data_IF_101240498031
#
_entry.id   IF_101240498031
#
_cell.length_a   1.000
_cell.length_b   1.000
_cell.length_c   1.000
_cell.angle_alpha   90.00
_cell.angle_beta   90.00
_cell.angle_gamma   90.00
#
_symmetry.space_group_name_H-M   'P 1'
#
loop_
_entity.id
_entity.type
_entity.pdbx_description
1 polymer ?
#
# COMPACT_ATOMS: atom_id res chain seq x y z
N UNK A 1 59.41 5.56 5.88
CA UNK A 1 58.62 6.17 6.28
C UNK A 1 57.11 6.17 5.07
N UNK A 2 57.18 6.16 4.42
CA UNK A 2 55.41 6.78 3.53
C UNK A 2 55.14 5.61 3.30
N UNK A 3 55.07 4.17 3.84
CA UNK A 3 54.20 3.35 4.11
C UNK A 3 53.31 2.99 5.02
N UNK A 4 53.68 3.40 6.29
CA UNK A 4 53.20 3.92 7.26
C UNK A 4 52.09 4.90 7.63
N UNK A 5 52.20 6.04 6.79
CA UNK A 5 51.13 6.87 6.16
C UNK A 5 49.92 6.66 5.61
N UNK A 6 50.43 5.56 4.87
CA UNK A 6 48.85 4.97 3.92
C UNK A 6 48.10 3.74 4.73
N UNK A 7 48.63 2.83 5.89
CA UNK A 7 47.93 2.50 6.60
C UNK A 7 46.68 3.41 7.35
N UNK A 8 47.71 4.41 8.00
CA UNK A 8 46.65 5.29 8.88
C UNK A 8 45.42 5.84 8.24
N UNK A 9 45.60 5.69 7.03
CA UNK A 9 44.64 7.05 6.21
C UNK A 9 43.53 5.56 5.88
N UNK A 10 43.44 4.17 5.51
CA UNK A 10 42.37 3.26 5.70
C UNK A 10 42.28 3.23 6.45
N UNK A 11 42.47 2.96 8.02
CA UNK A 11 41.56 3.15 9.15
C UNK A 11 40.56 4.32 9.18
N UNK A 12 41.56 5.68 9.22
CA UNK A 12 40.22 6.80 9.39
C UNK A 12 39.01 6.59 8.33
N UNK A 13 38.88 5.82 7.71
CA UNK A 13 37.95 6.04 6.46
C UNK A 13 36.48 4.94 6.87
N UNK A 14 37.33 4.09 8.00
CA UNK A 14 36.35 3.05 8.46
C UNK A 14 35.77 3.79 9.81
N UNK A 15 35.29 4.76 10.21
CA UNK A 15 34.90 4.98 11.23
C UNK A 15 34.06 6.56 11.61
N UNK A 16 33.77 6.43 10.00
CA UNK A 16 33.31 7.85 10.12
C UNK A 16 31.44 7.04 9.16
N UNK A 17 31.23 6.07 9.40
CA UNK A 17 30.12 5.80 9.39
C UNK A 17 29.07 5.99 10.60
N UNK A 18 28.54 7.32 10.77
CA UNK A 18 27.56 7.18 11.76
C UNK A 18 26.39 6.21 11.91
N UNK A 19 26.03 6.05 12.68
CA UNK A 19 25.06 4.74 12.68
C UNK A 19 23.75 5.79 12.00
N UNK A 20 23.29 5.00 11.40
CA UNK A 20 22.20 5.37 10.77
C UNK A 20 20.70 5.01 11.73
N UNK A 21 20.21 6.56 12.57
CA UNK A 21 19.16 6.44 13.52
C UNK A 21 18.31 5.65 12.91
N UNK A 22 17.56 4.17 13.07
CA UNK A 22 16.60 4.08 12.23
C UNK A 22 15.58 5.08 13.17
N UNK A 23 14.92 5.56 12.19
CA UNK A 23 13.60 6.38 12.58
C UNK A 23 12.60 5.37 13.47
N UNK A 24 11.54 5.72 14.50
CA UNK A 24 10.92 4.74 14.56
C UNK A 24 9.97 4.73 13.90
N UNK A 25 10.27 2.70 13.98
CA UNK A 25 9.53 2.51 12.42
C UNK A 25 7.88 2.25 13.05
N UNK A 26 6.64 3.07 13.41
CA UNK A 26 5.57 3.18 13.86
C UNK A 26 4.87 1.82 13.37
N UNK A 27 4.80 1.18 14.00
CA UNK A 27 4.19 -0.36 13.78
C UNK A 27 3.12 -0.54 13.11
N UNK A 28 2.70 -0.32 11.86
CA UNK A 28 2.06 -0.70 10.76
C UNK A 28 1.19 -1.99 11.06
N UNK A 29 0.02 -1.99 11.24
CA UNK A 29 -1.12 -3.18 11.30
C UNK A 29 -0.66 -3.78 9.68
N UNK A 30 -0.66 -4.95 9.86
CA UNK A 30 -0.73 -5.95 8.78
C UNK A 30 -1.72 -6.93 8.25
N UNK A 31 -1.89 -6.83 7.02
CA UNK A 31 -2.76 -7.66 6.99
C UNK A 31 -2.59 -8.67 5.16
N UNK A 32 -2.86 -10.05 5.50
CA UNK A 32 -1.72 -10.81 4.45
C UNK A 32 -3.14 -10.99 3.65
N UNK A 33 -3.20 -10.52 2.31
CA UNK A 33 -4.34 -10.62 1.23
C UNK A 33 -4.26 -12.16 0.62
N UNK A 34 -3.05 -12.39 0.46
CA UNK A 34 -3.09 -13.66 -0.69
C UNK A 34 -1.46 -14.11 -0.51
N UNK A 35 -1.47 -15.75 -0.04
CA UNK A 35 -0.43 -16.47 -0.68
C UNK A 35 -0.20 -17.37 -1.58
N UNK A 36 0.60 -17.82 -2.71
CA UNK A 36 0.41 -18.66 -3.54
C UNK A 36 1.62 -19.17 -3.80
N UNK A 37 1.63 -20.47 -3.83
CA UNK A 37 2.63 -21.66 -4.96
C UNK A 37 2.99 -20.75 -6.55
N UNK A 38 4.60 -20.73 -6.41
CA UNK A 38 4.50 -20.43 -7.68
C UNK A 38 5.36 -21.59 -8.30
N UNK A 39 6.03 -21.76 -9.69
CA UNK A 39 7.10 -22.70 -10.07
C UNK A 39 7.42 -22.37 -11.30
N UNK A 40 8.58 -22.37 -11.55
CA UNK A 40 9.43 -21.78 -12.89
C UNK A 40 9.90 -23.35 -13.10
N UNK A 41 9.78 -23.71 -14.14
CA UNK A 41 10.12 -25.14 -14.64
C UNK A 41 11.21 -24.63 -15.47
N UNK A 42 12.33 -25.27 -15.83
CA UNK A 42 13.61 -25.47 -16.17
C UNK A 42 13.85 -26.68 -16.65
N UNK A 43 15.19 -27.08 -17.10
CA UNK A 43 15.89 -28.01 -17.88
C UNK A 43 15.88 -29.22 -17.03
N UNK A 44 16.08 -28.55 -15.50
CA UNK A 44 16.72 -29.75 -14.46
C UNK A 44 15.44 -30.14 -13.63
N UNK A 45 14.38 -29.17 -14.02
CA UNK A 45 13.21 -29.80 -13.13
C UNK A 45 12.03 -28.04 -12.36
N UNK A 46 11.03 -28.62 -11.60
CA UNK A 46 10.36 -27.61 -11.37
C UNK A 46 10.85 -26.49 -10.16
N UNK A 47 11.19 -25.87 -10.13
CA UNK A 47 11.84 -24.74 -8.51
C UNK A 47 10.10 -24.00 -8.07
N UNK A 48 9.59 -24.89 -6.60
CA UNK A 48 8.88 -24.42 -6.16
C UNK A 48 9.29 -23.06 -5.68
N UNK A 49 8.12 -22.02 -5.64
CA UNK A 49 8.30 -20.62 -4.62
C UNK A 49 6.88 -20.15 -3.91
N UNK A 50 7.19 -19.67 -3.10
CA UNK A 50 5.50 -18.67 -2.69
C UNK A 50 5.90 -17.38 -3.05
N UNK A 51 4.35 -16.67 -3.41
CA UNK A 51 4.41 -15.82 -3.26
C UNK A 51 2.86 -15.03 -2.33
N UNK A 52 3.61 -13.94 -1.72
CA UNK A 52 3.28 -13.51 -0.80
C UNK A 52 2.56 -11.80 -1.25
N UNK A 53 1.53 -11.35 -0.63
CA UNK A 53 0.83 -10.35 -0.92
C UNK A 53 0.78 -9.43 -0.13
N UNK A 54 0.90 -8.63 0.88
CA UNK A 54 1.04 -7.91 2.17
C UNK A 54 0.85 -6.73 1.66
N UNK A 55 -0.73 -5.87 3.08
CA UNK A 55 -0.80 -4.42 3.35
C UNK A 55 -0.35 -4.15 4.36
N UNK A 56 0.62 -3.09 4.41
CA UNK A 56 0.17 -2.57 5.87
C UNK A 56 -0.41 -1.30 5.68
N UNK A 57 -0.42 -0.96 6.96
CA UNK A 57 -1.37 0.53 7.53
C UNK A 57 -1.68 0.93 8.58
N UNK A 58 -2.10 2.10 9.45
CA UNK A 58 -1.87 2.20 10.37
C UNK A 58 -3.50 2.88 10.71
N UNK A 59 -4.63 2.55 9.59
CA UNK A 59 -5.90 2.80 10.20
C UNK A 59 -6.32 4.11 10.28
N UNK A 60 -5.44 5.18 9.93
CA UNK A 60 -5.49 6.69 9.78
C UNK A 60 -5.18 7.24 8.36
N UNK A 61 -5.54 6.24 7.55
CA UNK A 61 -5.24 7.16 5.98
C UNK A 61 -3.89 6.73 5.30
N UNK A 62 -3.07 5.93 6.21
CA UNK A 62 -1.93 5.17 5.27
C UNK A 62 -1.93 3.68 4.78
N UNK A 63 -1.66 3.83 3.73
CA UNK A 63 -1.95 2.17 3.02
C UNK A 63 -0.32 2.07 1.89
N UNK A 64 -0.45 0.64 2.06
CA UNK A 64 1.12 0.45 1.40
C UNK A 64 0.68 -1.16 1.06
N UNK A 65 0.95 -1.75 -0.81
CA UNK A 65 0.86 -2.43 -1.28
C UNK A 65 2.47 -3.94 -1.07
N UNK A 66 2.70 -4.61 -0.63
CA UNK A 66 4.01 -5.32 -1.28
C UNK A 66 3.35 -6.50 -1.94
N UNK A 67 4.94 -6.66 -2.47
CA UNK A 67 4.21 -8.14 -3.16
C UNK A 67 6.03 -8.61 -2.63
N UNK A 68 6.28 -9.79 -2.23
CA UNK A 68 7.28 -10.67 -1.80
C UNK A 68 7.55 -12.09 -2.40
N UNK A 69 8.46 -13.13 -3.09
CA UNK A 69 8.93 -14.42 -3.19
C UNK A 69 9.88 -14.51 -2.82
N UNK A 70 9.96 -16.01 -1.89
CA UNK A 70 10.94 -16.74 -1.43
C UNK A 70 10.81 -18.34 -1.72
N UNK A 71 11.80 -18.89 -0.90
CA UNK A 71 11.51 -20.56 -0.84
C UNK A 71 10.57 -20.77 0.22
N UNK A 72 10.70 -20.00 0.60
CA UNK A 72 9.55 -20.19 2.42
C UNK A 72 8.48 -19.01 1.90
N UNK A 73 7.59 -19.12 3.04
CA UNK A 73 6.25 -18.84 3.01
C UNK A 73 6.54 -17.26 4.12
N UNK A 74 6.90 -17.59 5.17
CA UNK A 74 7.61 -16.98 6.04
C UNK A 74 8.67 -15.49 5.49
N UNK A 75 10.04 -16.08 4.76
CA UNK A 75 10.23 -15.28 4.08
C UNK A 75 9.60 -14.25 2.79
N UNK A 76 8.55 -14.89 2.02
CA UNK A 76 8.25 -14.20 1.26
C UNK A 76 7.13 -13.06 1.46
N UNK A 77 6.40 -13.61 3.04
CA UNK A 77 5.94 -12.24 3.92
C UNK A 77 6.92 -11.31 4.06
N UNK A 78 8.14 -11.43 4.86
CA UNK A 78 8.47 -10.53 5.26
C UNK A 78 9.47 -9.70 4.08
N UNK A 79 9.57 -10.17 2.66
CA UNK A 79 10.24 -9.72 1.73
C UNK A 79 8.92 -8.58 1.57
N UNK A 80 7.40 -9.25 1.23
CA UNK A 80 6.27 -8.27 0.63
C UNK A 80 5.81 -7.03 1.81
N UNK A 81 6.39 -7.32 3.45
CA UNK A 81 6.01 -6.38 4.08
C UNK A 81 7.60 -4.81 3.61
N UNK A 82 8.41 -5.62 3.54
CA UNK A 82 9.78 -4.43 3.42
C UNK A 82 9.20 -3.72 1.75
N UNK A 83 8.61 -4.65 1.06
CA UNK A 83 8.37 -3.99 -0.23
C UNK A 83 6.70 -3.03 0.24
N UNK A 84 6.14 -3.42 1.12
CA UNK A 84 4.58 -2.80 1.51
C UNK A 84 5.28 -1.29 2.21
N UNK A 85 5.92 -1.23 2.86
CA UNK A 85 6.45 -0.32 3.45
C UNK A 85 6.87 0.64 2.86
N UNK A 86 7.74 0.53 1.47
CA UNK A 86 8.48 1.55 1.34
C UNK A 86 7.03 1.97 -0.13
N UNK A 87 6.44 1.65 -0.42
CA UNK A 87 5.17 1.97 -1.19
C UNK A 87 3.74 2.38 0.02
N UNK A 88 4.17 3.07 0.49
CA UNK A 88 3.18 3.72 1.43
C UNK A 88 2.92 4.41 0.95
N UNK A 89 1.24 4.86 0.66
CA UNK A 89 0.73 6.25 0.32
C UNK A 89 -0.37 6.47 1.44
N UNK A 90 -0.42 8.12 1.50
CA UNK A 90 -1.61 8.83 2.26
C UNK A 90 -2.66 9.03 1.30
N UNK A 91 -4.18 8.51 1.50
CA UNK A 91 -4.93 8.67 1.56
C UNK A 91 -5.92 9.32 1.88
N UNK A 92 -6.99 10.05 2.09
CA UNK A 92 -7.72 11.40 2.13
C UNK A 92 -8.87 10.42 2.93
N UNK A 93 -9.58 10.86 4.06
CA UNK A 93 -10.69 10.37 4.86
C UNK A 93 -11.45 11.55 5.19
N UNK A 94 -12.57 11.72 5.32
CA UNK A 94 -13.88 12.21 5.96
C UNK A 94 -14.00 11.52 6.86
N UNK A 95 -14.59 12.63 7.78
CA UNK A 95 -15.36 12.30 9.00
C UNK A 95 -14.84 10.97 9.80
N UNK A 96 -13.54 10.95 9.26
CA UNK A 96 -12.88 9.41 10.12
C UNK A 96 -13.38 8.09 9.36
N UNK A 97 -14.54 8.64 8.52
CA UNK A 97 -15.04 7.12 8.06
C UNK A 97 -15.66 6.54 6.59
N UNK A 98 -15.55 7.58 6.18
CA UNK A 98 -15.80 7.57 4.43
C UNK A 98 -14.68 8.24 3.46
N UNK A 99 -15.40 8.07 2.28
CA UNK A 99 -14.89 8.88 0.94
C UNK A 99 -15.50 10.21 0.85
N UNK A 100 -14.92 11.18 0.07
CA UNK A 100 -15.99 12.48 -0.08
C UNK A 100 -16.15 12.19 -1.43
N UNK A 101 -16.29 11.55 -2.41
CA UNK A 101 -17.14 11.36 -3.71
C UNK A 101 -16.78 9.74 -4.40
N UNK A 102 -17.72 9.64 -4.97
CA UNK A 102 -17.74 8.21 -5.93
C UNK A 102 -16.42 8.06 -7.08
N UNK A 103 -15.48 6.99 -7.25
CA UNK A 103 -14.32 6.88 -7.65
C UNK A 103 -14.21 5.40 -7.92
N UNK A 104 -14.25 5.34 -9.47
CA UNK A 104 -13.46 4.07 -9.87
C UNK A 104 -11.74 3.76 -10.42
N UNK A 105 -11.14 3.03 -9.94
CA UNK A 105 -10.02 2.68 -9.75
C UNK A 105 -9.65 1.53 -10.94
N UNK A 106 -8.80 1.56 -12.12
CA UNK A 106 -8.46 0.70 -12.89
C UNK A 106 -7.09 0.17 -12.51
N UNK A 107 -6.77 -0.78 -12.55
CA UNK A 107 -5.15 -1.63 -12.86
C UNK A 107 -5.81 -3.06 -14.25
N UNK A 108 -5.16 -2.58 -15.31
CA UNK A 108 -4.70 -3.50 -15.98
C UNK A 108 -6.23 -4.01 -16.25
N UNK A 109 -6.95 -5.08 -16.39
CA UNK A 109 -8.49 -5.50 -16.57
C UNK A 109 -9.16 -5.17 -15.30
N UNK A 110 -9.14 -4.95 -14.46
CA UNK A 110 -9.70 -5.11 -13.20
C UNK A 110 -10.04 -3.78 -12.67
N UNK A 111 -11.47 -3.64 -12.73
CA UNK A 111 -11.75 -2.06 -12.37
C UNK A 111 -12.98 -2.00 -11.11
N UNK A 112 -12.50 -1.02 -10.35
CA UNK A 112 -13.21 -1.27 -8.65
C UNK A 112 -13.79 0.19 -8.75
N UNK A 113 -14.87 -0.08 -8.07
CA UNK A 113 -16.00 0.88 -7.99
C UNK A 113 -16.11 1.05 -6.93
N UNK A 114 -15.58 2.45 -6.21
CA UNK A 114 -15.78 2.79 -4.63
C UNK A 114 -16.88 4.12 -4.65
N UNK A 115 -18.18 4.08 -3.42
CA UNK A 115 -19.51 4.53 -3.05
C UNK A 115 -19.17 4.91 -1.81
N UNK A 116 -19.45 6.20 -1.27
CA UNK A 116 -19.61 7.01 0.05
C UNK A 116 -21.06 6.39 0.37
N UNK A 117 -21.00 5.79 1.72
CA UNK A 117 -21.88 5.21 2.50
C UNK A 117 -22.69 5.91 3.42
N UNK A 118 -24.12 5.86 3.78
CA UNK A 118 -24.43 6.56 5.09
C UNK A 118 -23.75 6.06 6.19
N UNK A 119 -23.77 6.68 7.28
CA UNK A 119 -23.15 6.05 8.55
C UNK A 119 -23.98 4.86 8.89
N UNK A 120 -23.12 3.78 9.79
CA UNK A 120 -23.94 2.23 10.00
C UNK A 120 -23.85 1.54 9.23
N UNK A 121 -23.64 1.69 7.70
CA UNK A 121 -23.76 0.71 6.81
C UNK A 121 -22.36 -0.35 6.70
N UNK A 122 -21.40 -0.02 7.34
CA UNK A 122 -20.07 -0.83 7.28
C UNK A 122 -19.94 -0.61 6.05
N UNK A 123 -18.59 -1.91 5.78
CA UNK A 123 -17.17 -2.13 4.63
C UNK A 123 -18.42 -2.53 3.91
N UNK A 124 -18.90 -2.49 2.74
CA UNK A 124 -19.85 -3.48 1.73
C UNK A 124 -18.84 -3.85 0.45
N UNK A 125 -17.80 -4.77 0.60
CA UNK A 125 -16.61 -4.91 -0.14
C UNK A 125 -16.25 -6.05 -0.52
N UNK A 126 -15.40 -6.49 -1.85
CA UNK A 126 -15.08 -8.19 -2.18
C UNK A 126 -13.71 -8.09 -0.74
N UNK A 127 -13.41 -9.26 -1.08
CA UNK A 127 -12.46 -9.67 -0.13
C UNK A 127 -11.11 -8.74 -0.13
N UNK A 128 -10.32 -8.76 -1.18
CA UNK A 128 -9.13 -7.78 -1.56
C UNK A 128 -9.36 -6.11 -1.04
N UNK A 129 -10.63 -5.88 -1.99
CA UNK A 129 -11.14 -4.36 -1.26
C UNK A 129 -11.20 -4.03 0.07
N UNK A 130 -11.90 -4.94 0.73
CA UNK A 130 -12.80 -4.86 2.43
C UNK A 130 -10.85 -5.25 2.93
N UNK A 131 -9.70 -5.61 2.44
CA UNK A 131 -8.86 -5.58 3.50
C UNK A 131 -7.90 -4.30 2.99
N UNK A 132 -7.86 -3.52 2.09
CA UNK A 132 -7.37 -2.37 1.53
C UNK A 132 -8.07 -1.48 2.76
N UNK A 133 -9.43 -1.25 2.62
CA UNK A 133 -9.93 -0.62 2.99
C UNK A 133 -10.37 -0.54 4.77
N UNK A 134 -10.01 -1.62 4.87
CA UNK A 134 -10.53 -1.55 6.73
C UNK A 134 -9.12 -1.21 7.07
N UNK A 135 -7.85 -1.62 6.52
CA UNK A 135 -6.38 -1.17 6.61
C UNK A 135 -6.18 0.35 6.60
N UNK A 136 -6.76 1.05 5.45
CA UNK A 136 -6.62 2.41 5.58
C UNK A 136 -7.63 3.13 6.69
N UNK A 137 -8.57 2.26 7.57
CA UNK A 137 -9.54 3.37 8.55
C UNK A 137 -10.52 3.54 8.53
N UNK A 138 -11.21 3.14 7.08
CA UNK A 138 -12.37 3.26 6.26
C UNK A 138 -13.64 2.25 7.15
N UNK A 139 -14.54 2.52 7.68
CA UNK A 139 -16.05 2.19 8.08
C UNK A 139 -17.28 1.94 6.82
N UNK A 140 -17.30 3.14 6.61
CA UNK A 140 -18.77 3.17 5.75
C UNK A 140 -18.61 3.44 4.05
N UNK A 141 -18.38 2.39 3.79
CA UNK A 141 -18.10 2.58 2.09
C UNK A 141 -18.85 1.36 1.29
N UNK A 142 -19.04 1.79 -0.08
CA UNK A 142 -19.91 0.77 -0.89
C UNK A 142 -19.27 0.18 -1.92
N UNK A 143 -18.36 -1.23 -2.42
CA UNK A 143 -17.78 -0.94 -3.60
C UNK A 143 -18.08 -2.36 -4.36
N UNK A 144 -17.75 -2.33 -5.80
CA UNK A 144 -18.51 -3.37 -6.58
C UNK A 144 -16.71 -3.58 -7.52
N UNK A 145 -15.98 -5.01 -7.43
CA UNK A 145 -15.16 -5.37 -8.28
C UNK A 145 -15.63 -5.80 -9.59
N UNK A 146 -14.96 -5.56 -10.43
CA UNK A 146 -15.30 -5.60 -12.22
C UNK A 146 -14.33 -5.83 -13.35
N UNK A 147 -14.68 -6.74 -13.70
CA UNK A 147 -13.49 -7.42 -15.03
C UNK A 147 -12.49 -8.76 -13.99
N UNK A 148 -11.53 -8.64 -13.85
CA UNK A 148 -10.89 -9.77 -13.07
C UNK A 148 -10.46 -9.38 -11.79
N UNK A 149 -10.61 -10.97 -11.45
CA UNK A 149 -10.54 -11.62 -9.87
C UNK A 149 -9.54 -11.09 -8.75
N UNK A 150 -8.25 -10.81 -10.03
CA UNK A 150 -7.19 -11.22 -9.38
C UNK A 150 -7.02 -10.20 -7.65
N UNK A 151 -6.19 -10.84 -6.80
CA UNK A 151 -6.78 -10.37 -5.74
C UNK A 151 -5.58 -9.48 -5.68
N UNK A 152 -4.60 -9.38 -6.24
CA UNK A 152 -3.20 -8.11 -6.00
C UNK A 152 -3.69 -7.15 -7.33
N UNK A 153 -4.25 -7.36 -8.57
CA UNK A 153 -4.65 -6.68 -9.61
C UNK A 153 -5.87 -5.61 -8.41
N UNK A 154 -6.88 -6.54 -7.90
CA UNK A 154 -8.06 -5.51 -7.48
C UNK A 154 -7.51 -4.70 -6.07
N UNK A 155 -6.28 -5.41 -5.73
CA UNK A 155 -5.88 -4.19 -4.61
C UNK A 155 -4.87 -3.41 -4.85
N UNK A 156 -4.38 -3.23 -5.64
CA UNK A 156 -4.10 -2.09 -6.55
C UNK A 156 -4.74 -1.18 -7.20
N UNK A 157 -5.79 -1.65 -7.73
CA UNK A 157 -7.00 -0.70 -8.55
C UNK A 157 -7.50 0.31 -7.47
N UNK A 158 -8.22 -0.59 -6.49
CA UNK A 158 -7.87 0.19 -4.90
C UNK A 158 -7.67 1.36 -5.01
N UNK A 159 -6.19 0.89 -4.29
CA UNK A 159 -5.12 2.24 -4.19
C UNK A 159 -5.08 2.96 -4.83
N UNK A 160 -4.75 2.86 -6.18
CA UNK A 160 -5.48 4.07 -7.13
C UNK A 160 -6.37 5.00 -7.75
N UNK A 161 -7.63 4.11 -7.03
CA UNK A 161 -8.77 4.40 -7.04
C UNK A 161 -8.94 5.84 -5.90
N UNK A 162 -8.42 5.11 -4.39
CA UNK A 162 -8.33 6.23 -3.34
C UNK A 162 -7.34 7.31 -3.32
N UNK A 163 -6.10 7.18 -4.58
CA UNK A 163 -4.98 7.93 -4.73
C UNK A 163 -5.91 9.01 -5.41
N UNK A 164 -6.14 8.84 -6.08
CA UNK A 164 -7.45 9.69 -7.17
C UNK A 164 -8.31 10.41 -6.40
N UNK A 165 -8.88 10.62 -5.47
CA UNK A 165 -9.58 11.53 -4.39
C UNK A 165 -9.43 12.87 -4.53
N UNK A 166 -10.36 13.57 -4.66
CA UNK A 166 -9.69 15.22 -3.84
C UNK A 166 -10.57 15.69 -2.76
N UNK A 167 -10.26 16.07 -2.34
CA UNK A 167 -10.84 16.77 -0.83
C UNK A 167 -11.41 18.24 -1.66
N UNK A 168 -12.93 18.12 -0.61
CA UNK A 168 -13.39 19.40 -1.14
C UNK A 168 -12.76 20.79 -1.23
N UNK A 169 -11.67 21.24 -0.18
CA UNK A 169 -10.44 21.96 -0.49
C UNK A 169 -9.80 21.98 -1.50
N UNK A 170 -8.87 21.10 -2.04
CA UNK A 170 -7.82 20.50 -3.29
C UNK A 170 -8.96 21.15 -4.63
N UNK A 171 -10.32 20.96 -4.39
CA UNK A 171 -11.02 21.24 -5.65
C UNK A 171 -11.39 22.88 -5.48
N UNK A 172 -11.83 23.58 -4.13
CA UNK A 172 -12.04 24.77 -4.31
C UNK A 172 -11.24 25.76 -4.22
N UNK A 173 -9.61 25.62 -4.04
CA UNK A 173 -8.16 26.14 -4.50
C UNK A 173 -8.01 25.50 -5.73
N UNK A 174 -8.32 24.36 -6.63
CA UNK A 174 -8.36 24.38 -8.46
C UNK A 174 -9.26 25.53 -8.79
N UNK A 175 -10.39 25.59 -8.20
CA UNK A 175 -11.59 26.42 -9.17
C UNK A 175 -11.64 28.00 -8.80
N UNK A 176 -10.63 28.23 -7.70
CA UNK A 176 -10.75 29.55 -7.16
C UNK A 176 -11.75 30.10 -6.53
N UNK A 177 -12.67 29.34 -6.27
CA UNK A 177 -14.18 29.54 -5.12
C UNK A 177 -13.85 29.36 -3.63
N UNK A 178 -15.12 29.21 -2.66
CA UNK A 178 -14.77 28.78 -1.55
C UNK A 178 -15.35 27.54 -1.32
N UNK A 179 -15.10 26.68 -0.54
CA UNK A 179 -15.55 25.97 -0.45
C UNK A 179 -16.94 25.38 -0.26
N UNK A 180 -17.07 26.29 0.71
CA UNK A 180 -19.48 26.46 0.81
C UNK A 180 -20.05 26.54 -0.52
N UNK A 181 -19.52 27.56 -1.60
CA UNK A 181 -19.50 27.16 -3.17
C UNK A 181 -19.86 25.92 -3.58
N UNK A 182 -18.63 25.19 -3.10
CA UNK A 182 -18.76 23.63 -4.14
C UNK A 182 -19.21 22.97 -3.66
N UNK A 183 -20.17 23.02 -1.97
CA UNK A 183 -20.38 21.97 -1.23
C UNK A 183 -22.10 22.59 -1.42
N UNK A 184 -22.59 23.46 -1.49
CA UNK A 184 -23.99 23.52 -2.35
C UNK A 184 -24.42 24.14 -0.90
#
# INVERSE_FOLDING_TARGET
>A
MEEKKEFKKDQKRKDNKKPFKKAPTKTLDEIIVETKAVVKVTKGGRQRRFQAVVLVGDKKGLVGLGTGKAAEVSEAVKKARQDANKNVVRIPIIDGRTIPHEVVGVKGATRVIIKPAKEGTGLIAGGAVRSVLEIAGYHDITSKSLGSRKKINVARATISALQSLKTAEQVAEARGKSVEEILG
#
